data_IF_294175852811
#
_entry.id   IF_294175852811
#
_cell.length_a   1.000
_cell.length_b   1.000
_cell.length_c   1.000
_cell.angle_alpha   90.00
_cell.angle_beta   90.00
_cell.angle_gamma   90.00
#
_symmetry.space_group_name_H-M   'P 1'
#
loop_
_entity.id
_entity.type
_entity.pdbx_description
1 polymer ?
#
# COMPACT_ATOMS: atom_id res chain seq x y z
N UNK A 1 22.28 -27.86 -10.54
CA UNK A 1 21.63 -28.00 -9.37
C UNK A 1 22.28 -26.87 -8.52
N UNK A 2 22.01 -25.60 -8.41
CA UNK A 2 22.20 -24.46 -7.01
C UNK A 2 23.12 -24.08 -7.41
N UNK A 3 23.52 -23.21 -7.61
CA UNK A 3 24.42 -21.92 -6.96
C UNK A 3 23.49 -20.58 -6.97
N UNK A 4 23.19 -20.15 -5.68
CA UNK A 4 22.83 -18.89 -5.74
C UNK A 4 22.17 -18.97 -4.25
N UNK A 5 23.35 -18.96 -3.09
CA UNK A 5 22.62 -18.20 -2.14
C UNK A 5 23.70 -17.57 -1.17
N UNK A 6 23.82 -15.99 -1.96
CA UNK A 6 24.88 -14.90 -1.02
C UNK A 6 24.30 -13.64 -1.29
N UNK A 7 22.96 -13.15 -1.34
CA UNK A 7 22.60 -12.15 -1.82
C UNK A 7 21.36 -11.61 -0.73
N UNK A 8 21.46 -12.04 1.02
CA UNK A 8 20.26 -11.33 1.11
C UNK A 8 20.81 -10.74 2.66
N UNK A 9 22.00 -10.22 3.16
CA UNK A 9 22.18 -9.93 4.12
C UNK A 9 22.55 -8.11 4.44
N UNK A 10 22.27 -7.76 3.19
CA UNK A 10 22.85 -5.60 2.84
C UNK A 10 21.34 -5.53 3.33
N UNK A 11 19.89 -6.28 2.75
CA UNK A 11 19.11 -5.55 2.70
C UNK A 11 18.53 -5.28 4.48
N UNK A 12 18.40 -6.05 5.31
CA UNK A 12 18.13 -6.13 6.51
C UNK A 12 19.11 -4.82 7.18
N UNK A 13 19.89 -4.64 6.52
CA UNK A 13 20.82 -3.36 7.31
C UNK A 13 20.32 -2.31 7.05
N UNK A 14 19.72 -1.99 6.02
CA UNK A 14 18.95 -1.00 5.45
C UNK A 14 17.70 -0.49 6.19
N UNK A 15 16.87 -1.89 5.78
CA UNK A 15 15.44 -2.13 6.51
C UNK A 15 15.57 -1.27 8.26
N UNK A 16 16.39 -1.81 8.85
CA UNK A 16 16.88 -2.06 10.45
C UNK A 16 17.35 -0.05 10.45
N UNK A 17 18.00 0.52 9.91
CA UNK A 17 17.98 2.13 9.85
C UNK A 17 17.44 2.76 9.20
N UNK A 18 15.86 2.21 8.32
CA UNK A 18 15.09 3.02 8.23
C UNK A 18 13.88 2.80 9.86
N UNK A 19 13.56 1.70 9.68
CA UNK A 19 12.98 1.57 11.34
C UNK A 19 13.07 2.68 12.61
N UNK A 20 14.59 2.44 12.27
CA UNK A 20 14.75 3.31 13.66
C UNK A 20 15.10 4.51 13.55
N UNK A 21 15.29 5.72 11.87
CA UNK A 21 14.88 6.77 11.73
C UNK A 21 13.70 7.06 11.62
N UNK A 22 12.08 5.78 11.69
CA UNK A 22 11.10 6.41 12.13
C UNK A 22 10.19 6.23 13.28
N UNK A 23 11.18 5.50 14.07
CA UNK A 23 11.20 5.56 15.35
C UNK A 23 11.07 6.60 16.33
N UNK A 24 12.41 8.07 15.64
CA UNK A 24 12.67 9.00 16.44
C UNK A 24 11.76 9.90 16.51
N UNK A 25 10.36 9.59 15.40
CA UNK A 25 9.46 10.91 15.22
C UNK A 25 8.11 9.92 15.84
N UNK A 26 7.90 8.93 16.24
CA UNK A 26 6.59 8.20 17.35
C UNK A 26 6.48 9.01 18.72
N UNK A 27 5.23 9.78 19.05
CA UNK A 27 5.05 10.15 19.97
C UNK A 27 4.58 8.76 20.69
N UNK A 28 4.51 7.51 20.35
CA UNK A 28 4.03 6.35 20.88
C UNK A 28 4.96 5.59 21.27
N UNK A 29 5.18 4.73 22.55
CA UNK A 29 5.64 4.19 23.05
C UNK A 29 6.18 3.03 22.17
N UNK A 30 7.38 2.55 21.49
CA UNK A 30 7.33 1.44 21.01
C UNK A 30 7.19 0.33 22.00
N UNK A 31 6.84 -0.13 23.11
CA UNK A 31 6.63 -1.67 23.53
C UNK A 31 5.18 -1.83 23.18
N UNK A 32 4.50 -0.87 23.19
CA UNK A 32 2.89 -0.94 22.99
C UNK A 32 2.33 -0.28 21.65
N UNK A 33 3.42 -0.23 20.67
CA UNK A 33 3.31 -0.34 19.10
C UNK A 33 2.58 -1.53 18.86
N UNK A 34 2.34 -3.00 18.99
CA UNK A 34 1.55 -3.80 18.37
C UNK A 34 0.13 -4.04 18.83
N UNK A 35 -0.41 -3.14 20.10
CA UNK A 35 -1.31 -2.67 20.78
C UNK A 35 -2.16 -1.49 19.10
N UNK A 36 -1.44 -0.64 19.49
CA UNK A 36 -1.48 0.29 18.24
C UNK A 36 -1.99 0.11 16.91
N UNK A 37 -1.64 -1.57 16.44
CA UNK A 37 -1.56 -1.81 15.34
C UNK A 37 -3.11 -1.94 14.83
N UNK A 38 -3.15 -2.12 15.60
CA UNK A 38 -5.15 -2.78 15.69
C UNK A 38 -6.03 -1.98 15.73
N UNK A 39 -5.43 -0.66 16.60
CA UNK A 39 -6.22 0.37 16.67
C UNK A 39 -5.90 1.38 15.06
N UNK A 40 -4.57 1.26 14.69
CA UNK A 40 -4.53 1.68 13.44
C UNK A 40 -5.47 0.94 12.47
N UNK A 41 -5.73 -0.05 12.09
CA UNK A 41 -6.12 -1.11 11.22
C UNK A 41 -7.62 -0.86 11.27
N UNK A 42 -8.22 -0.78 12.36
CA UNK A 42 -9.80 -0.24 12.77
C UNK A 42 -10.14 1.32 12.56
N UNK A 43 -9.33 2.28 12.66
CA UNK A 43 -9.27 3.32 12.34
C UNK A 43 -8.95 3.57 10.72
N UNK A 44 -8.32 3.00 10.18
CA UNK A 44 -7.77 2.78 8.68
C UNK A 44 -9.33 2.39 7.59
N UNK A 45 -10.15 1.45 8.52
CA UNK A 45 -11.09 0.63 7.93
C UNK A 45 -12.40 1.78 7.85
N UNK A 46 -12.83 2.40 9.08
CA UNK A 46 -13.48 3.64 8.77
C UNK A 46 -13.33 4.52 8.35
N UNK A 47 -12.09 5.03 8.08
CA UNK A 47 -11.43 6.33 7.38
C UNK A 47 -11.66 5.07 5.52
N UNK A 48 -11.55 4.00 5.32
CA UNK A 48 -11.74 3.24 3.61
C UNK A 48 -13.35 3.48 3.32
N UNK A 49 -14.06 3.55 4.78
CA UNK A 49 -15.39 3.11 4.45
C UNK A 49 -16.14 4.91 4.30
N UNK A 50 -15.97 5.43 4.99
CA UNK A 50 -16.06 7.02 4.44
C UNK A 50 -15.39 7.83 3.08
N UNK A 51 -14.70 6.70 2.13
CA UNK A 51 -13.70 7.09 0.91
C UNK A 51 -12.15 8.52 1.39
N UNK A 52 -12.17 8.11 2.85
CA UNK A 52 -11.04 8.70 3.09
C UNK A 52 -9.65 8.10 2.28
N UNK A 53 -9.37 7.81 1.33
CA UNK A 53 -8.27 6.82 1.24
C UNK A 53 -7.11 7.05 1.56
N UNK A 54 -6.47 8.09 0.99
CA UNK A 54 -5.14 8.71 1.61
C UNK A 54 -5.04 8.95 2.53
N UNK A 55 -5.46 9.45 4.08
CA UNK A 55 -6.04 9.39 5.26
C UNK A 55 -5.73 7.73 5.62
N UNK A 56 -6.69 6.81 5.54
CA UNK A 56 -6.63 5.67 5.55
C UNK A 56 -4.86 5.22 5.29
N UNK A 57 -4.52 4.99 4.07
CA UNK A 57 -3.14 5.16 3.65
C UNK A 57 -1.77 5.29 4.42
N UNK A 58 -2.08 7.16 5.11
CA UNK A 58 -0.99 7.63 6.07
C UNK A 58 -1.23 7.12 7.26
N UNK A 59 -2.31 6.52 7.61
CA UNK A 59 -2.40 5.48 9.21
C UNK A 59 -1.64 4.41 8.60
N UNK A 60 -1.78 3.40 7.50
CA UNK A 60 -1.38 2.30 7.31
C UNK A 60 0.10 2.42 7.37
N UNK A 61 0.94 3.75 7.32
CA UNK A 61 2.40 3.93 7.07
C UNK A 61 2.50 3.68 8.56
N UNK A 62 2.64 3.55 9.70
CA UNK A 62 2.61 3.03 10.87
C UNK A 62 2.35 1.88 11.77
N UNK A 63 1.84 0.72 10.92
CA UNK A 63 1.87 -0.27 11.31
C UNK A 63 2.72 -1.34 10.60
N UNK A 64 3.00 -2.10 11.76
CA UNK A 64 4.21 -3.18 11.22
C UNK A 64 3.66 -3.90 10.57
N UNK A 65 2.19 -4.07 10.48
CA UNK A 65 2.01 -5.37 9.38
C UNK A 65 1.18 -4.85 8.28
N UNK A 66 1.09 -3.38 8.19
CA UNK A 66 0.97 -3.19 7.01
C UNK A 66 2.08 -3.59 5.99
N UNK A 67 1.53 -3.98 4.52
CA UNK A 67 2.27 -4.73 3.16
C UNK A 67 2.45 -3.41 2.80
N UNK A 68 4.07 -3.90 2.75
CA UNK A 68 4.91 -2.62 2.56
C UNK A 68 4.88 -2.55 1.27
N UNK A 69 4.20 -1.64 0.46
CA UNK A 69 3.93 -1.29 -0.83
C UNK A 69 5.15 -0.24 -1.16
N UNK A 70 6.43 -1.11 -1.74
CA UNK A 70 7.60 -0.21 -1.93
C UNK A 70 6.64 1.18 -2.96
N UNK A 71 7.72 2.45 -2.60
CA UNK A 71 7.38 3.35 -3.76
C UNK A 71 7.16 3.13 -4.91
N UNK A 72 5.83 3.69 -5.38
CA UNK A 72 5.27 3.20 -7.17
C UNK A 72 6.36 3.12 -8.13
N UNK A 73 7.33 1.81 -8.17
CA UNK A 73 8.16 1.79 -9.10
C UNK A 73 7.59 1.32 -10.41
N UNK A 74 6.84 1.33 -11.69
CA UNK A 74 6.35 1.29 -12.28
C UNK A 74 5.19 1.99 -13.05
N UNK A 75 4.61 1.69 -14.36
CA UNK A 75 3.63 2.18 -15.06
C UNK A 75 2.61 2.39 -13.97
N UNK A 76 1.67 4.01 -14.34
CA UNK A 76 0.38 3.78 -13.22
C UNK A 76 -0.57 4.01 -14.82
N UNK A 77 -1.44 2.90 -14.64
CA UNK A 77 -2.75 3.37 -15.62
C UNK A 77 -3.64 4.06 -14.73
N UNK A 78 -4.51 5.31 -14.99
CA UNK A 78 -5.14 6.14 -14.44
C UNK A 78 -6.00 6.72 -15.43
N UNK A 79 -7.82 6.32 -14.98
CA UNK A 79 -8.83 5.94 -15.91
C UNK A 79 -9.05 7.86 -15.65
N UNK A 80 -9.26 8.51 -17.35
CA UNK A 80 -9.54 9.71 -17.61
C UNK A 80 -11.15 10.04 -17.08
N UNK A 81 -11.45 9.17 -17.18
CA UNK A 81 -12.95 9.35 -16.31
C UNK A 81 -13.22 9.99 -15.03
N UNK A 82 -12.62 9.02 -14.26
CA UNK A 82 -12.65 9.16 -12.47
C UNK A 82 -11.07 9.46 -12.32
N UNK A 83 -10.57 9.46 -12.88
CA UNK A 83 -8.95 9.94 -11.97
C UNK A 83 -8.33 8.76 -10.95
N UNK A 84 -8.97 7.44 -10.76
CA UNK A 84 -8.33 6.38 -9.88
C UNK A 84 -7.44 5.66 -11.38
N UNK A 85 -6.52 5.03 -10.02
CA UNK A 85 -5.71 3.98 -11.26
C UNK A 85 -4.93 3.19 -10.16
N UNK A 86 -4.36 2.41 -10.99
CA UNK A 86 -3.11 1.80 -10.31
C UNK A 86 -1.91 0.87 -10.98
N UNK A 87 -1.62 0.10 -10.65
CA UNK A 87 -0.33 -0.84 -11.33
C UNK A 87 -0.73 -1.09 -13.00
N UNK A 88 -0.44 -1.09 -13.63
CA UNK A 88 -0.65 -2.03 -15.03
C UNK A 88 -0.63 -3.52 -14.81
N UNK A 89 0.23 -4.02 -14.28
CA UNK A 89 0.26 -5.55 -14.09
C UNK A 89 -1.55 -5.87 -13.27
N UNK A 90 -1.68 -5.16 -12.08
CA UNK A 90 -2.74 -5.33 -11.19
C UNK A 90 -4.40 -4.65 -12.09
N UNK A 91 -3.93 -3.80 -12.77
CA UNK A 91 -5.24 -3.18 -13.44
C UNK A 91 -5.36 -4.33 -15.06
N UNK A 92 -4.83 -4.46 -15.53
CA UNK A 92 -4.30 -5.22 -16.35
C UNK A 92 -5.21 -7.16 -15.69
N UNK A 93 -5.10 -7.43 -15.10
CA UNK A 93 -5.21 -8.67 -14.23
C UNK A 93 -6.95 -8.19 -13.70
N UNK A 94 -7.04 -7.38 -13.15
CA UNK A 94 -8.46 -6.91 -12.73
C UNK A 94 -9.21 -6.55 -13.76
N UNK A 95 -9.13 -5.67 -15.06
CA UNK A 95 -10.17 -5.86 -16.20
C UNK A 95 -10.28 -7.13 -17.13
N UNK A 96 -9.58 -8.23 -16.77
CA UNK A 96 -10.42 -9.35 -17.44
C UNK A 96 -11.33 -9.38 -17.30
N UNK A 97 -12.02 -9.67 -15.98
CA UNK A 97 -13.15 -10.21 -15.61
C UNK A 97 -13.95 -8.70 -15.09
N UNK A 98 -13.70 -7.87 -15.32
CA UNK A 98 -14.09 -6.65 -14.63
C UNK A 98 -14.39 -5.21 -15.76
N UNK A 99 -15.10 -5.01 -15.71
CA UNK A 99 -15.34 -3.37 -16.48
C UNK A 99 -15.56 -1.65 -15.27
N UNK A 100 -15.80 -2.26 -14.49
CA UNK A 100 -15.74 -1.21 -13.30
C UNK A 100 -14.38 -1.05 -12.79
N UNK A 101 -14.60 0.39 -12.38
CA UNK A 101 -12.94 0.68 -11.43
C UNK A 101 -13.21 -0.14 -9.96
N UNK A 102 -12.25 -0.46 -10.05
CA UNK A 102 -11.37 -1.56 -8.59
C UNK A 102 -11.95 -0.49 -7.70
N UNK A 103 -11.89 0.49 -7.25
CA UNK A 103 -11.85 1.90 -6.55
C UNK A 103 -13.50 1.85 -6.46
N UNK A 104 -14.65 1.12 -7.18
CA UNK A 104 -16.17 1.16 -7.00
C UNK A 104 -16.71 2.74 -6.90
N UNK A 105 -15.81 3.95 -7.87
CA UNK A 105 -16.62 4.74 -8.34
C UNK A 105 -18.18 4.66 -9.14
N UNK A 106 -18.41 3.10 -9.76
CA UNK A 106 -19.58 3.00 -10.89
C UNK A 106 -19.56 3.33 -12.08
N UNK A 107 -18.07 4.24 -12.25
CA UNK A 107 -17.13 4.29 -13.20
C UNK A 107 -16.87 2.78 -14.07
N UNK A 108 -17.44 2.98 -15.44
CA UNK A 108 -17.23 2.13 -16.49
C UNK A 108 -15.42 2.18 -16.63
N UNK A 109 -14.18 1.94 -16.29
CA UNK A 109 -13.05 2.46 -16.85
C UNK A 109 -12.23 1.52 -17.63
N UNK A 110 -12.96 0.51 -17.91
CA UNK A 110 -11.53 -0.51 -19.15
C UNK A 110 -11.63 0.14 -20.59
N UNK A 111 -12.78 0.48 -20.79
CA UNK A 111 -12.61 1.71 -22.20
C UNK A 111 -11.86 2.73 -21.97
N UNK A 112 -11.65 3.50 -20.82
CA UNK A 112 -11.04 4.87 -20.15
C UNK A 112 -9.85 4.33 -20.15
N UNK A 113 -8.98 3.41 -19.46
CA UNK A 113 -7.69 3.35 -19.18
C UNK A 113 -7.19 2.58 -20.47
N UNK A 114 -7.00 2.60 -21.52
CA UNK A 114 -6.64 1.68 -22.82
C UNK A 114 -7.36 2.01 -23.92
#
# INVERSE_FOLDING_TARGET
MSEIVEQDSEQDSVWSAIKNKFHSYSLLDPVSNDQFDEVRHQYASLLFRWRMFSKAAEVMKYSETAPYSAPLQGMLTVCALCGHGGHSEHMVVWFKENNHCAYGCGCDCKSACF
#
